data_IF_371407183505
#
_entry.id   IF_371407183505
#
_cell.length_a   1.000
_cell.length_b   1.000
_cell.length_c   1.000
_cell.angle_alpha   90.00
_cell.angle_beta   90.00
_cell.angle_gamma   90.00
#
_symmetry.space_group_name_H-M   'P 1'
#
loop_
_entity.id
_entity.type
_entity.pdbx_description
1 polymer ?
#
# COMPACT_ATOMS: atom_id res chain seq x y z
N UNK A 1 -2.20 22.48 16.12
CA UNK A 1 -1.25 22.65 17.09
C UNK A 1 -1.50 23.74 18.02
N UNK A 2 -1.16 24.98 17.77
CA UNK A 2 -1.56 26.53 18.35
C UNK A 2 -3.02 26.56 18.37
N UNK A 3 -4.33 26.14 17.77
CA UNK A 3 -5.23 26.07 17.87
C UNK A 3 -5.86 25.33 19.27
N UNK A 4 -5.57 23.99 18.87
CA UNK A 4 -5.52 22.52 20.08
C UNK A 4 -4.64 23.53 21.51
N UNK A 5 -4.04 23.77 21.46
CA UNK A 5 -3.41 24.68 22.50
C UNK A 5 -4.11 25.93 23.22
N UNK A 6 -4.92 26.91 22.64
CA UNK A 6 -5.60 27.55 23.07
C UNK A 6 -6.78 27.17 23.16
N UNK A 7 -7.64 25.95 22.85
CA UNK A 7 -8.85 25.58 23.24
C UNK A 7 -8.52 24.79 24.72
N UNK A 8 -7.57 23.98 24.64
CA UNK A 8 -7.37 23.06 25.99
C UNK A 8 -5.85 23.04 26.81
N UNK A 9 -5.53 23.80 26.13
CA UNK A 9 -3.97 24.29 27.22
C UNK A 9 -2.74 23.32 26.46
N UNK A 10 -2.24 23.07 27.38
CA UNK A 10 -0.84 21.93 27.47
C UNK A 10 -1.74 20.33 27.02
N UNK A 11 -2.82 20.22 27.64
CA UNK A 11 -3.71 18.75 27.44
C UNK A 11 -4.00 18.53 26.07
N UNK A 12 -4.84 19.56 25.31
CA UNK A 12 -5.22 20.09 24.13
C UNK A 12 -4.11 19.70 23.08
N UNK A 13 -2.78 20.10 23.31
CA UNK A 13 -1.74 20.57 22.58
C UNK A 13 -0.96 18.48 23.01
N UNK A 14 -1.34 18.26 23.53
CA UNK A 14 -0.51 16.68 23.87
C UNK A 14 -1.95 15.62 23.40
N UNK A 15 -2.52 16.03 23.05
CA UNK A 15 -4.26 14.87 22.55
C UNK A 15 -4.02 15.44 21.16
N UNK A 16 -3.73 16.32 20.70
CA UNK A 16 -3.99 16.61 19.07
C UNK A 16 -2.50 16.07 18.42
N UNK A 17 -0.96 16.42 19.20
CA UNK A 17 0.02 15.40 18.74
C UNK A 17 -0.05 13.90 18.62
N UNK A 18 -0.71 13.55 20.27
CA UNK A 18 -1.09 11.99 20.37
C UNK A 18 -2.21 11.57 18.81
N UNK A 19 -2.65 12.27 18.67
CA UNK A 19 -3.85 12.07 17.68
C UNK A 19 -3.26 11.92 16.31
N UNK A 20 -2.42 13.20 16.22
CA UNK A 20 -1.39 13.02 14.29
C UNK A 20 -0.78 12.02 15.01
N UNK A 21 0.15 11.40 15.68
CA UNK A 21 0.89 10.85 15.45
C UNK A 21 0.17 9.31 15.27
N UNK A 22 -1.35 8.80 15.39
CA UNK A 22 -1.74 7.69 15.60
C UNK A 22 -2.32 7.62 13.83
N UNK A 23 -2.56 8.87 13.33
CA UNK A 23 -3.21 8.98 12.21
C UNK A 23 -2.04 9.11 11.24
N UNK A 24 -0.55 9.29 11.24
CA UNK A 24 0.20 9.05 10.59
C UNK A 24 1.10 7.48 10.58
N UNK A 25 0.79 7.16 11.73
CA UNK A 25 1.15 5.58 11.94
C UNK A 25 -0.07 4.97 10.94
N UNK A 26 -0.99 5.06 11.11
CA UNK A 26 -2.36 4.10 10.51
C UNK A 26 -1.89 4.35 8.70
N UNK A 27 -1.52 5.36 8.58
CA UNK A 27 -1.42 6.01 6.78
C UNK A 27 0.04 4.75 6.60
N UNK A 28 0.58 4.93 7.08
CA UNK A 28 2.09 4.23 7.09
C UNK A 28 1.87 2.75 6.66
N UNK A 29 1.45 2.47 8.20
CA UNK A 29 0.65 0.63 8.31
C UNK A 29 0.15 0.44 6.44
N UNK A 30 -1.11 1.30 6.31
CA UNK A 30 -2.46 0.75 5.06
C UNK A 30 -0.99 0.72 3.95
N UNK A 31 0.32 1.97 3.91
CA UNK A 31 0.67 2.00 2.66
C UNK A 31 2.01 0.73 2.61
N UNK A 32 2.06 0.21 3.90
CA UNK A 32 2.98 -0.81 3.76
C UNK A 32 2.34 -1.65 3.31
N UNK A 33 1.20 -1.65 3.73
CA UNK A 33 0.27 -2.96 3.15
C UNK A 33 -0.28 -3.08 1.87
N UNK A 34 -0.10 -2.14 1.35
CA UNK A 34 -0.63 -1.46 -0.24
C UNK A 34 0.57 -1.96 -1.57
N UNK A 35 1.63 -1.90 -0.86
CA UNK A 35 2.53 -1.85 -1.65
C UNK A 35 3.85 -2.51 -1.29
N UNK A 36 3.45 -3.62 -0.53
CA UNK A 36 4.42 -4.78 0.47
C UNK A 36 4.94 -5.81 -1.04
N UNK A 37 6.18 -5.85 -1.00
CA UNK A 37 6.97 -6.29 -1.52
C UNK A 37 6.68 -6.38 -3.36
N UNK A 38 5.96 -5.30 -4.11
CA UNK A 38 5.62 -4.71 -5.10
C UNK A 38 6.59 -3.86 -5.39
N UNK A 39 7.23 -4.11 -6.71
CA UNK A 39 7.92 -2.99 -7.41
C UNK A 39 7.67 -2.99 -8.64
N UNK A 40 8.18 -1.42 -9.26
CA UNK A 40 8.36 -1.89 -10.81
C UNK A 40 9.60 -1.99 -11.40
N UNK A 41 9.62 -2.33 -12.54
CA UNK A 41 10.79 -2.84 -13.44
C UNK A 41 11.75 -1.52 -13.76
N UNK A 42 13.04 -1.76 -13.20
CA UNK A 42 13.75 -0.50 -13.68
C UNK A 42 13.97 -0.70 -15.34
N UNK A 43 14.47 0.20 -15.96
CA UNK A 43 14.35 0.04 -17.48
C UNK A 43 15.15 0.88 -18.10
N UNK A 44 16.86 1.28 -16.93
CA UNK A 44 17.99 1.89 -16.93
C UNK A 44 17.91 3.19 -16.97
N UNK A 45 19.09 3.69 -16.55
CA UNK A 45 19.44 5.18 -16.08
C UNK A 45 18.85 6.01 -14.93
N UNK A 46 17.98 5.71 -13.69
CA UNK A 46 17.04 5.82 -12.98
C UNK A 46 15.85 5.51 -13.60
N UNK A 47 15.59 5.27 -14.84
CA UNK A 47 14.08 5.19 -15.28
C UNK A 47 13.22 4.25 -15.18
N UNK A 48 12.31 3.65 -14.41
CA UNK A 48 11.00 3.26 -14.30
C UNK A 48 10.21 3.21 -15.20
N UNK A 49 9.48 2.17 -14.67
CA UNK A 49 8.14 1.79 -16.10
C UNK A 49 7.10 2.21 -14.87
N UNK A 50 6.13 2.81 -16.27
CA UNK A 50 4.87 3.48 -15.70
C UNK A 50 4.09 2.42 -14.69
N UNK A 51 3.31 3.64 -13.96
CA UNK A 51 2.55 2.93 -12.52
C UNK A 51 1.26 2.19 -13.35
N UNK A 52 1.25 0.91 -13.41
CA UNK A 52 0.18 -0.26 -13.71
C UNK A 52 -0.47 -0.88 -12.61
N UNK A 53 -1.72 -1.22 -12.39
CA UNK A 53 -2.47 -1.72 -12.19
C UNK A 53 -2.02 -3.04 -11.03
N UNK A 54 -1.07 -3.98 -11.74
CA UNK A 54 -0.19 -4.72 -10.84
C UNK A 54 0.58 -4.50 -9.71
N UNK A 55 0.70 -3.10 -9.34
CA UNK A 55 1.79 -2.81 -8.33
C UNK A 55 1.51 -2.18 -7.53
N UNK A 56 -0.10 -2.28 -7.19
CA UNK A 56 -0.75 -2.39 -5.70
C UNK A 56 -1.68 -3.55 -5.44
N UNK A 57 -1.72 -3.75 -4.11
CA UNK A 57 -2.38 -4.86 -3.59
C UNK A 57 -3.65 -4.15 -3.73
N UNK A 58 -4.76 -4.81 -3.69
CA UNK A 58 -5.95 -4.25 -4.26
C UNK A 58 -6.71 -5.46 -2.52
N UNK A 59 -8.04 -4.82 -2.49
CA UNK A 59 -9.23 -5.75 -1.76
C UNK A 59 -10.49 -5.92 -2.75
N UNK A 60 -11.30 -6.21 -2.70
CA UNK A 60 -12.53 -6.32 -3.41
C UNK A 60 -13.80 -6.82 -2.68
N UNK A 61 -13.27 -6.52 -0.98
CA UNK A 61 -14.30 -6.96 -0.22
C UNK A 61 -15.54 -5.71 0.29
N UNK A 62 -16.85 -5.65 -0.11
CA UNK A 62 -17.70 -4.32 -0.07
C UNK A 62 -17.85 -3.50 1.18
N UNK A 63 -18.02 -4.19 2.23
CA UNK A 63 -18.17 -4.04 3.81
C UNK A 63 -17.35 -2.85 4.07
N UNK A 64 -15.86 -3.42 3.69
CA UNK A 64 -14.46 -2.95 4.13
C UNK A 64 -14.45 -1.52 3.04
N UNK A 65 -14.80 -2.07 1.62
CA UNK A 65 -14.64 -0.42 0.60
C UNK A 65 -15.71 0.42 1.03
N UNK A 66 -16.51 0.10 1.55
CA UNK A 66 -17.69 0.87 2.07
C UNK A 66 -16.84 1.99 3.60
N UNK A 67 -16.28 1.33 4.56
CA UNK A 67 -15.93 1.79 5.69
C UNK A 67 -14.82 2.60 5.21
N UNK A 68 -14.02 2.34 4.01
CA UNK A 68 -12.75 2.59 3.66
C UNK A 68 -12.85 3.73 2.27
N UNK A 69 -14.10 4.36 2.29
CA UNK A 69 -14.03 5.04 1.09
C UNK A 69 -13.96 4.95 -0.20
N UNK A 70 -13.50 3.22 -0.26
CA UNK A 70 -13.06 2.93 -1.63
C UNK A 70 -11.00 2.73 -1.85
N UNK A 71 -10.78 3.03 -0.57
CA UNK A 71 -9.18 3.58 -0.51
C UNK A 71 -8.73 2.06 -0.80
N UNK A 72 -9.36 0.81 -0.82
CA UNK A 72 -8.80 -0.57 -1.46
C UNK A 72 -8.84 -0.70 -2.59
N UNK A 73 -9.29 -0.18 -3.52
CA UNK A 73 -8.99 0.28 -5.24
C UNK A 73 -7.92 1.07 -5.44
N UNK A 74 -7.05 0.38 -4.77
CA UNK A 74 -5.73 1.34 -4.44
C UNK A 74 -4.79 1.26 -6.10
N UNK A 75 -4.79 0.31 -6.67
CA UNK A 75 -4.20 -0.27 -7.79
C UNK A 75 -4.78 1.12 -8.70
N UNK A 76 -5.97 1.52 -8.95
CA UNK A 76 -6.88 2.30 -9.93
C UNK A 76 -6.71 3.69 -9.57
N UNK A 77 -6.48 4.07 -8.14
CA UNK A 77 -6.12 5.60 -7.54
C UNK A 77 -4.72 5.73 -8.24
N UNK A 78 -3.66 4.74 -8.37
CA UNK A 78 -2.59 5.18 -8.83
C UNK A 78 -2.40 5.10 -10.12
N UNK A 79 -2.41 4.75 -10.63
CA UNK A 79 -3.51 3.99 -12.55
C UNK A 79 -3.80 4.92 -13.29
N UNK A 80 -4.71 6.08 -12.30
CA UNK A 80 -5.92 6.86 -12.79
C UNK A 80 -5.90 8.04 -11.60
N UNK A 81 -5.07 8.97 -11.11
CA UNK A 81 -5.12 9.65 -10.09
C UNK A 81 -6.41 10.73 -10.28
N UNK A 82 -6.39 11.17 -11.81
CA UNK A 82 -7.80 12.05 -11.68
C UNK A 82 -9.14 11.58 -11.53
N UNK A 83 -9.10 10.16 -11.20
CA UNK A 83 -10.53 9.90 -10.80
C UNK A 83 -11.27 10.00 -9.36
N UNK A 84 -12.07 10.30 -10.06
CA UNK A 84 -13.07 10.78 -8.12
C UNK A 84 -13.45 9.35 -7.76
N UNK A 85 -13.22 9.06 -6.16
CA UNK A 85 -13.21 7.97 -5.30
C UNK A 85 -14.08 7.06 -5.45
N UNK A 86 -15.27 7.61 -5.94
CA UNK A 86 -16.66 6.89 -6.27
C UNK A 86 -16.60 6.34 -7.48
N UNK A 87 -16.09 6.58 -8.18
CA UNK A 87 -15.58 5.75 -9.69
C UNK A 87 -14.63 4.88 -9.44
N UNK A 88 -13.68 4.85 -9.00
CA UNK A 88 -12.51 3.94 -8.77
C UNK A 88 -13.30 2.40 -9.15
N UNK A 89 -12.43 1.88 -9.88
CA UNK A 89 -12.43 0.65 -10.52
C UNK A 89 -11.44 -0.38 -9.49
N UNK A 90 -11.94 -2.12 -9.94
CA UNK A 90 -11.79 -2.86 -9.67
C UNK A 90 -11.35 -4.13 -11.09
N UNK A 91 -10.31 -4.22 -10.81
CA UNK A 91 -9.43 -4.90 -11.76
C UNK A 91 -9.48 -6.27 -11.52
N UNK A 92 -9.17 -7.30 -12.15
CA UNK A 92 -9.77 -8.68 -12.16
C UNK A 92 -7.81 -9.37 -11.78
N UNK A 93 -8.23 -10.24 -11.21
CA UNK A 93 -7.06 -11.00 -10.21
C UNK A 93 -5.24 -10.81 -11.47
N UNK A 94 -6.27 -10.94 -12.65
CA UNK A 94 -4.73 -11.18 -13.90
C UNK A 94 -4.34 -9.93 -13.90
N UNK A 95 -5.26 -8.63 -13.57
CA UNK A 95 -4.64 -7.40 -13.93
C UNK A 95 -3.87 -6.82 -12.86
N UNK A 96 -4.54 -7.14 -11.77
CA UNK A 96 -4.19 -6.36 -10.33
C UNK A 96 -4.00 -7.45 -9.18
N UNK A 97 -3.03 -7.67 -8.25
CA UNK A 97 -3.31 -8.51 -7.31
C UNK A 97 -4.00 -8.23 -6.12
N UNK A 98 -4.66 -9.25 -5.58
CA UNK A 98 -5.60 -9.18 -4.90
C UNK A 98 -5.36 -9.74 -3.38
N UNK A 99 -5.61 -9.00 -2.06
CA UNK A 99 -5.49 -9.43 -1.08
C UNK A 99 -6.35 -10.36 -0.37
N UNK A 100 -6.20 -11.65 0.40
CA UNK A 100 -7.24 -12.22 0.89
C UNK A 100 -7.81 -11.83 2.00
N UNK A 101 -8.18 -10.54 2.44
CA UNK A 101 -9.05 -10.06 3.40
C UNK A 101 -8.93 -8.47 2.70
N UNK A 102 -9.79 -7.94 3.26
CA UNK A 102 -9.77 -6.27 3.55
C UNK A 102 -8.68 -5.53 4.36
N UNK A 103 -8.49 -4.45 4.22
CA UNK A 103 -7.88 -3.91 4.42
C UNK A 103 -7.57 -3.67 6.38
N UNK A 104 -8.55 -3.42 6.82
CA UNK A 104 -8.72 -3.53 8.50
C UNK A 104 -8.34 -4.98 8.82
N UNK A 105 -8.25 -6.21 8.18
CA UNK A 105 -8.20 -7.27 9.13
C UNK A 105 -6.33 -7.33 8.34
N UNK A 106 -6.00 -7.25 7.06
CA UNK A 106 -4.36 -7.12 6.91
C UNK A 106 -3.92 -5.98 7.69
N UNK A 107 -4.35 -4.83 8.02
CA UNK A 107 -3.74 -3.85 8.99
C UNK A 107 -3.58 -4.72 10.51
N UNK A 108 -4.24 -5.48 10.93
CA UNK A 108 -3.94 -6.17 12.49
C UNK A 108 -2.80 -7.14 12.11
N UNK A 109 -3.06 -7.61 10.98
CA UNK A 109 -1.77 -8.60 11.01
C UNK A 109 -0.54 -8.02 10.30
N UNK A 110 -0.61 -6.42 10.17
CA UNK A 110 0.60 -6.04 9.79
C UNK A 110 1.53 -5.67 10.77
N UNK A 111 0.67 -5.14 12.04
CA UNK A 111 0.97 -5.11 13.29
C UNK A 111 2.02 -6.18 13.72
N UNK A 112 1.99 -7.26 13.01
CA UNK A 112 2.69 -8.47 13.80
C UNK A 112 3.94 -8.86 12.40
N UNK A 113 4.65 -7.89 12.27
CA UNK A 113 5.52 -8.29 10.82
C UNK A 113 6.08 -9.66 10.50
N UNK A 114 6.23 -10.09 11.09
CA UNK A 114 6.94 -11.92 11.01
C UNK A 114 5.47 -12.52 10.20
N UNK A 115 4.91 -12.73 10.93
CA UNK A 115 3.51 -13.12 10.65
C UNK A 115 2.60 -12.53 9.28
N UNK A 116 2.94 -11.52 9.41
CA UNK A 116 2.44 -10.42 8.01
C UNK A 116 3.37 -11.31 6.84
N UNK A 117 4.61 -11.04 6.83
CA UNK A 117 5.65 -11.42 6.20
C UNK A 117 5.77 -12.89 5.74
N UNK A 118 5.23 -13.96 6.80
CA UNK A 118 4.99 -15.50 5.97
C UNK A 118 3.93 -15.60 5.27
N UNK A 119 3.11 -14.66 5.29
CA UNK A 119 1.52 -14.71 5.06
C UNK A 119 1.70 -14.20 3.67
N UNK A 120 2.06 -13.15 3.24
CA UNK A 120 2.28 -12.18 2.00
C UNK A 120 3.92 -12.55 1.27
N UNK A 121 4.57 -13.06 1.43
CA UNK A 121 6.15 -13.64 0.56
C UNK A 121 5.58 -14.37 -0.32
N UNK A 122 4.87 -15.57 0.20
CA UNK A 122 4.53 -16.53 -0.92
C UNK A 122 3.63 -16.00 -1.89
N UNK A 123 2.40 -15.12 -1.87
CA UNK A 123 2.06 -13.95 -2.78
C UNK A 123 2.80 -13.13 -4.16
N UNK A 124 3.92 -12.35 -3.00
CA UNK A 124 4.56 -11.67 -3.73
C UNK A 124 5.86 -12.73 -5.20
N UNK A 125 6.04 -13.37 -4.27
CA UNK A 125 6.37 -14.69 -5.12
C UNK A 125 5.60 -15.34 -6.50
N UNK A 126 4.61 -15.39 -6.19
CA UNK A 126 3.40 -15.66 -7.27
C UNK A 126 2.84 -14.21 -8.58
N UNK A 127 3.23 -13.30 -7.41
CA UNK A 127 3.16 -12.12 -8.50
C UNK A 127 4.12 -12.04 -8.89
N UNK A 128 5.75 -12.06 -8.87
CA UNK A 128 6.67 -11.70 -9.59
C UNK A 128 7.08 -13.08 -10.87
N UNK A 129 6.77 -14.10 -10.69
CA UNK A 129 6.40 -15.19 -11.69
C UNK A 129 5.28 -15.13 -12.76
N UNK A 130 3.87 -14.03 -12.32
CA UNK A 130 3.19 -13.76 -13.42
C UNK A 130 3.50 -12.85 -13.94
N UNK A 131 4.13 -11.42 -13.41
CA UNK A 131 4.48 -10.10 -13.77
C UNK A 131 5.24 -10.15 -14.83
N UNK A 132 6.58 -10.75 -13.88
CA UNK A 132 8.19 -10.65 -14.70
C UNK A 132 8.58 -12.18 -14.71
N UNK A 133 8.47 -12.98 -14.97
CA UNK A 133 8.73 -14.22 -15.56
C UNK A 133 10.13 -13.95 -16.13
N UNK A 134 10.95 -12.55 -16.69
CA UNK A 134 12.08 -12.80 -16.90
C UNK A 134 13.15 -12.27 -16.27
N UNK A 135 12.50 -11.58 -14.77
CA UNK A 135 13.60 -11.30 -13.63
C UNK A 135 13.34 -12.62 -13.02
N UNK A 136 15.04 -13.27 -13.23
CA UNK A 136 15.59 -14.45 -12.34
C UNK A 136 16.16 -13.93 -11.14
N UNK A 137 16.75 -12.97 -10.84
CA UNK A 137 17.15 -12.17 -9.89
C UNK A 137 16.60 -10.67 -9.19
N UNK A 138 15.92 -11.79 -8.42
CA UNK A 138 15.07 -9.66 -7.05
C UNK A 138 15.92 -9.51 -6.65
N UNK A 139 17.11 -10.09 -6.33
CA UNK A 139 17.69 -8.78 -4.95
C UNK A 139 18.28 -7.46 -5.06
N UNK A 140 18.36 -7.30 -6.35
CA UNK A 140 18.50 -5.62 -6.66
C UNK A 140 17.22 -4.71 -6.01
N UNK A 141 15.95 -5.78 -6.16
CA UNK A 141 14.42 -4.83 -5.84
C UNK A 141 14.15 -5.27 -4.81
N UNK A 142 15.16 -6.04 -3.62
CA UNK A 142 14.34 -6.66 -2.21
C UNK A 142 14.84 -5.53 -1.25
N UNK A 143 16.02 -4.04 -1.57
CA UNK A 143 16.14 -3.49 -0.43
C UNK A 143 14.87 -2.19 -0.66
N UNK A 144 15.32 -1.84 0.18
CA UNK A 144 13.62 -0.94 1.15
C UNK A 144 12.99 -0.14 0.35
N UNK A 145 13.51 0.60 -0.75
CA UNK A 145 12.91 1.21 -1.76
C UNK A 145 12.71 1.30 -2.79
N UNK A 146 13.59 1.23 -3.73
CA UNK A 146 13.75 0.91 -4.89
C UNK A 146 15.53 0.31 -5.41
N UNK A 147 15.93 -0.04 -6.56
CA UNK A 147 17.34 -0.47 -7.21
C UNK A 147 18.01 1.08 -6.80
N UNK A 148 18.76 1.37 -6.47
CA UNK A 148 19.54 2.38 -6.69
C UNK A 148 20.07 2.96 -8.16
N UNK A 149 19.60 3.69 -8.81
CA UNK A 149 20.34 3.78 -9.98
C UNK A 149 22.06 3.65 -10.32
N UNK A 150 21.82 2.29 -11.15
CA UNK A 150 23.49 2.57 -11.54
C UNK A 150 24.25 3.71 -12.55
#
# INVERSE_FOLDING_TARGET
MLLAFGIGGFAGALLFAFQAFIAVWQLELVNYIEHYGLTRKHLGDGVYEHVLPRHSWNAAHRASNWLLINLQRHSDHHYKPDRPYPLLQTYAPEEAPQLAFGYPIMALMAMLPWWFRRFMNPKVQRWRKMYYPEIADWTPYNKATNPLPH
#
